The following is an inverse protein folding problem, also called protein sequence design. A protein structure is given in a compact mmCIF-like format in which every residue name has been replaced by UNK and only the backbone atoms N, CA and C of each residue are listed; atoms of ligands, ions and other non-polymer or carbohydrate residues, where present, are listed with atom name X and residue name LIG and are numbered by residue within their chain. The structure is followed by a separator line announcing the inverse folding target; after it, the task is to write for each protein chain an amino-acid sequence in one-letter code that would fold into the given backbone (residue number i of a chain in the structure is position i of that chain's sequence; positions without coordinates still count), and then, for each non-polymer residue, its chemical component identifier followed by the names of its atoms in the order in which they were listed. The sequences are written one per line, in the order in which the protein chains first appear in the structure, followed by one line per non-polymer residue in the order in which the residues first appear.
data_IF_191868245058
#
_entry.id   IF_191868245058
#
_cell.length_a   1.000
_cell.length_b   1.000
_cell.length_c   1.000
_cell.angle_alpha   90.00
_cell.angle_beta   90.00
_cell.angle_gamma   90.00
#
_symmetry.space_group_name_H-M   'P 1'
#
loop_
_entity.id
_entity.type
_entity.pdbx_description
1 polymer ?
#
# COMPACT_ATOMS: atom_id res chain seq x y z
N UNK A 1 2.51 15.47 36.18
CA UNK A 1 2.92 16.29 34.91
C UNK A 1 1.35 16.79 34.38
N UNK A 2 0.67 17.93 35.55
CA UNK A 2 -0.19 18.56 35.38
C UNK A 2 -0.04 20.35 36.06
N UNK A 3 -0.70 21.16 34.98
CA UNK A 3 -0.71 22.65 35.76
C UNK A 3 0.86 23.02 34.99
N UNK A 4 0.83 22.96 33.47
CA UNK A 4 0.94 24.40 32.76
C UNK A 4 0.33 24.63 31.58
N UNK A 5 -0.09 25.86 31.24
CA UNK A 5 -0.92 26.37 29.85
C UNK A 5 -2.17 26.66 30.32
N UNK A 6 -2.33 27.60 30.77
CA UNK A 6 -3.30 28.80 30.64
C UNK A 6 -2.50 29.84 30.54
N UNK A 7 -2.97 30.82 29.48
CA UNK A 7 -2.47 32.09 29.03
C UNK A 7 -1.98 32.03 28.06
N UNK A 8 -2.43 32.48 26.60
CA UNK A 8 -1.86 33.53 25.73
C UNK A 8 -2.82 33.57 24.60
N UNK A 9 -3.24 34.15 24.32
CA UNK A 9 -4.26 34.33 23.15
C UNK A 9 -2.73 35.07 22.15
N UNK A 10 -2.73 34.39 21.15
CA UNK A 10 -2.04 34.93 19.80
C UNK A 10 -3.26 34.89 18.75
N UNK A 11 -3.09 36.28 18.03
CA UNK A 11 -3.74 36.59 16.74
C UNK A 11 -3.30 35.58 15.23
N UNK A 12 -4.51 35.35 14.91
CA UNK A 12 -4.50 34.31 13.38
C UNK A 12 -3.64 34.72 12.83
N UNK A 13 -2.24 34.13 12.49
CA UNK A 13 -1.89 34.05 11.24
C UNK A 13 -1.61 33.08 10.44
N UNK A 14 -1.85 32.98 8.78
CA UNK A 14 -1.77 32.46 8.02
C UNK A 14 -1.74 31.20 7.34
N UNK A 15 -2.37 29.98 7.22
CA UNK A 15 -1.67 28.57 7.21
C UNK A 15 -0.32 28.47 6.78
N UNK A 16 0.55 29.16 6.09
CA UNK A 16 1.72 28.86 5.77
C UNK A 16 2.27 28.89 7.06
N UNK A 17 2.08 29.07 8.15
CA UNK A 17 3.07 29.45 9.10
C UNK A 17 3.35 28.43 10.38
N UNK A 18 2.22 27.63 10.11
CA UNK A 18 1.88 26.36 10.80
C UNK A 18 2.78 25.05 10.20
N UNK A 19 2.61 24.97 8.88
CA UNK A 19 3.39 24.04 7.84
C UNK A 19 4.68 24.38 8.22
N UNK A 20 5.20 25.59 8.12
CA UNK A 20 6.73 25.46 8.10
C UNK A 20 7.21 25.42 9.37
N UNK A 21 6.39 25.46 10.40
CA UNK A 21 7.23 25.35 11.94
C UNK A 21 7.64 23.76 12.08
N UNK A 22 6.37 22.51 11.43
CA UNK A 22 6.38 21.17 11.47
C UNK A 22 7.82 21.07 10.83
N UNK A 23 8.05 21.67 9.49
CA UNK A 23 8.92 21.32 8.81
C UNK A 23 10.28 22.06 8.90
N UNK A 24 10.74 22.85 9.83
CA UNK A 24 11.57 23.42 9.91
C UNK A 24 12.61 23.03 11.44
N UNK A 25 11.72 22.09 12.21
CA UNK A 25 12.77 21.17 13.18
C UNK A 25 13.09 19.79 12.64
N UNK A 26 12.17 19.51 12.00
CA UNK A 26 13.04 18.19 11.13
C UNK A 26 14.40 18.27 10.64
N UNK A 27 14.01 19.79 9.73
CA UNK A 27 15.47 20.21 8.89
C UNK A 27 16.66 20.67 9.55
N UNK A 28 16.36 21.21 10.98
CA UNK A 28 17.42 21.50 11.56
C UNK A 28 18.50 20.53 12.46
N UNK A 29 17.60 19.03 12.55
CA UNK A 29 18.36 17.99 13.14
C UNK A 29 19.26 16.97 11.78
N UNK A 30 18.72 17.14 10.84
CA UNK A 30 19.53 16.40 9.46
C UNK A 30 20.33 17.26 8.79
N UNK A 31 20.79 18.46 8.84
CA UNK A 31 22.04 18.98 8.26
C UNK A 31 23.00 18.91 8.77
N UNK A 32 23.55 19.10 10.43
CA UNK A 32 24.32 18.83 11.15
C UNK A 32 24.85 17.11 10.89
N UNK A 33 24.44 16.05 10.53
CA UNK A 33 24.45 14.89 10.67
C UNK A 33 24.93 14.09 8.96
N UNK A 34 24.36 15.63 8.08
CA UNK A 34 24.78 15.11 6.68
C UNK A 34 26.18 15.40 6.38
N UNK A 35 26.87 16.55 7.05
CA UNK A 35 28.06 17.11 6.82
C UNK A 35 28.99 16.28 6.82
N UNK A 36 29.13 15.38 8.02
CA UNK A 36 30.28 14.79 8.47
C UNK A 36 30.26 13.44 7.83
N UNK A 37 29.15 12.79 7.26
CA UNK A 37 29.10 11.53 6.46
C UNK A 37 29.51 11.43 5.13
N UNK A 38 29.47 12.97 4.41
CA UNK A 38 29.72 13.17 3.22
C UNK A 38 31.19 13.02 3.04
N UNK A 39 31.76 13.87 3.46
CA UNK A 39 33.66 13.58 3.77
C UNK A 39 33.84 12.14 3.19
N UNK A 40 33.52 11.08 4.20
CA UNK A 40 34.07 9.79 4.52
C UNK A 40 33.28 9.18 3.10
N UNK A 41 31.98 9.37 2.89
CA UNK A 41 31.47 9.10 1.40
C UNK A 41 32.61 9.20 0.15
N UNK A 42 32.88 10.68 -0.15
CA UNK A 42 33.21 11.14 -1.25
C UNK A 42 34.99 10.76 -1.38
N UNK A 43 35.22 10.07 -0.16
CA UNK A 43 36.80 9.48 -0.09
C UNK A 43 36.87 8.16 -0.08
N UNK A 44 35.50 7.32 -0.24
CA UNK A 44 35.18 6.00 -0.85
C UNK A 44 35.02 5.51 -2.23
N UNK A 45 34.04 6.70 -3.09
CA UNK A 45 33.89 7.16 -4.43
C UNK A 45 35.21 7.00 -5.17
N UNK A 46 35.80 7.94 -4.56
CA UNK A 46 37.32 8.18 -5.02
C UNK A 46 38.18 6.95 -5.06
N UNK A 47 38.14 6.89 -4.26
CA UNK A 47 38.95 5.28 -4.18
C UNK A 47 38.73 3.82 -5.17
N UNK A 48 37.35 4.03 -5.37
CA UNK A 48 36.58 3.09 -6.28
C UNK A 48 36.60 3.47 -7.50
N UNK A 49 36.68 4.86 -7.91
CA UNK A 49 36.59 4.84 -9.36
C UNK A 49 38.58 5.17 -9.75
N UNK A 50 39.37 4.69 -8.80
CA UNK A 50 40.96 4.35 -9.01
C UNK A 50 40.92 3.53 -8.97
N UNK A 51 40.41 1.91 -8.88
CA UNK A 51 40.44 0.52 -9.29
C UNK A 51 40.08 -0.21 -10.30
N UNK A 52 41.02 -0.34 -10.82
CA UNK A 52 41.08 -0.95 -12.15
C UNK A 52 39.80 -2.05 -12.33
N UNK A 53 39.51 -1.80 -13.37
CA UNK A 53 38.12 -2.84 -13.59
C UNK A 53 39.18 -4.32 -14.14
N UNK A 54 38.44 -5.21 -13.82
CA UNK A 54 39.17 -6.47 -14.43
C UNK A 54 38.48 -6.82 -16.06
N UNK A 55 39.87 -6.24 -16.57
CA UNK A 55 39.35 -6.59 -18.21
C UNK A 55 39.53 -8.24 -18.40
N UNK A 56 38.27 -9.07 -17.94
CA UNK A 56 38.21 -10.37 -18.67
C UNK A 56 37.14 -10.79 -18.55
N UNK A 57 36.79 -12.00 -19.61
CA UNK A 57 35.19 -12.40 -19.55
C UNK A 57 34.95 -13.31 -18.02
N UNK A 58 34.02 -13.61 -17.16
CA UNK A 58 33.80 -14.26 -16.19
C UNK A 58 34.33 -15.65 -16.67
N UNK A 59 35.19 -16.50 -16.59
CA UNK A 59 35.01 -18.13 -16.14
C UNK A 59 34.34 -18.47 -15.35
N UNK A 60 33.10 -19.24 -16.25
CA UNK A 60 32.10 -20.01 -15.26
C UNK A 60 33.12 -21.20 -14.30
N UNK A 61 33.40 -20.50 -13.28
CA UNK A 61 34.24 -21.19 -11.81
C UNK A 61 33.17 -21.86 -11.10
N UNK A 62 32.58 -23.11 -11.32
CA UNK A 62 31.88 -23.79 -9.89
C UNK A 62 31.77 -23.31 -9.06
N UNK A 63 30.40 -22.26 -8.90
CA UNK A 63 29.65 -21.78 -8.01
C UNK A 63 29.10 -22.48 -6.51
N UNK A 64 29.83 -23.90 -6.82
CA UNK A 64 29.22 -24.89 -5.15
C UNK A 64 29.41 -24.21 -4.10
N UNK A 65 30.28 -23.19 -3.27
CA UNK A 65 30.89 -23.50 -1.97
C UNK A 65 31.14 -22.38 -1.67
N UNK A 66 30.56 -20.88 -2.04
CA UNK A 66 30.19 -19.70 -1.55
C UNK A 66 28.59 -19.12 -1.01
N UNK A 67 27.88 -20.50 -0.93
CA UNK A 67 26.13 -20.12 -0.63
C UNK A 67 25.91 -21.01 0.43
N UNK A 68 26.53 -21.16 1.34
CA UNK A 68 25.85 -22.45 2.48
C UNK A 68 25.70 -21.16 3.89
N UNK A 69 26.51 -20.16 3.73
CA UNK A 69 26.57 -19.40 5.45
C UNK A 69 25.73 -18.08 5.28
N UNK A 70 24.82 -18.06 4.87
CA UNK A 70 24.40 -16.59 4.24
C UNK A 70 22.51 -16.90 4.82
N UNK A 71 22.99 -16.15 6.63
CA UNK A 71 22.14 -16.10 7.45
C UNK A 71 21.26 -14.95 7.49
N UNK A 72 19.82 -14.76 7.62
CA UNK A 72 19.03 -13.63 7.66
C UNK A 72 18.91 -12.99 9.52
N UNK A 73 18.74 -11.80 9.93
CA UNK A 73 19.32 -11.16 11.02
C UNK A 73 17.43 -11.30 11.19
N UNK A 74 17.26 -12.42 11.70
CA UNK A 74 15.71 -12.49 12.02
C UNK A 74 15.48 -11.49 13.13
N UNK A 75 16.23 -11.76 14.43
CA UNK A 75 16.51 -10.68 15.05
C UNK A 75 15.79 -9.28 14.77
N UNK A 76 16.26 -9.04 14.05
CA UNK A 76 16.20 -7.25 13.37
C UNK A 76 14.48 -7.08 12.73
N UNK A 77 13.71 -8.52 12.56
CA UNK A 77 12.44 -8.46 12.02
C UNK A 77 11.52 -8.23 13.09
N UNK A 78 12.28 -9.10 14.46
CA UNK A 78 11.12 -8.88 15.69
C UNK A 78 11.82 -7.53 16.66
N UNK A 79 12.66 -6.80 16.07
CA UNK A 79 13.14 -5.56 16.50
C UNK A 79 12.08 -4.51 16.16
N UNK A 80 11.59 -4.49 14.17
CA UNK A 80 11.09 -3.88 13.60
C UNK A 80 9.49 -3.79 13.98
N UNK A 81 9.19 -4.96 14.71
CA UNK A 81 7.75 -4.99 15.08
C UNK A 81 7.22 -4.61 16.76
N UNK A 82 7.21 -2.63 16.75
CA UNK A 82 7.34 -2.35 17.88
C UNK A 82 5.79 -1.91 18.39
N UNK A 83 5.65 -1.82 19.89
CA UNK A 83 4.21 -1.66 19.98
C UNK A 83 3.67 -0.38 19.35
N UNK A 84 4.72 0.65 19.03
CA UNK A 84 4.12 1.97 18.10
C UNK A 84 3.67 0.93 16.69
N UNK A 85 4.48 0.47 15.93
CA UNK A 85 3.90 0.17 14.78
C UNK A 85 2.55 -1.02 14.76
N UNK A 86 2.56 -1.49 15.91
CA UNK A 86 1.51 -2.25 16.10
C UNK A 86 0.06 -1.56 16.53
N UNK A 87 0.24 0.01 17.20
CA UNK A 87 -1.07 0.62 17.22
C UNK A 87 -1.17 0.85 15.71
N UNK A 88 -0.42 1.79 15.35
CA UNK A 88 -0.23 2.42 14.43
C UNK A 88 -1.24 1.18 12.97
N UNK A 89 -0.66 0.04 13.29
CA UNK A 89 -1.73 -0.73 12.08
C UNK A 89 -2.96 -1.37 12.48
N UNK A 90 -3.05 -1.34 14.28
CA UNK A 90 -4.37 -1.50 14.43
C UNK A 90 -5.21 -0.02 14.20
N UNK A 91 -4.43 1.14 14.44
CA UNK A 91 -5.88 2.90 14.53
C UNK A 91 -5.78 2.84 12.76
N UNK A 92 -5.08 2.84 11.93
CA UNK A 92 -5.13 2.87 10.59
C UNK A 92 -5.54 1.87 9.89
N UNK A 93 -5.13 0.62 9.93
CA UNK A 93 -5.57 -0.20 9.62
C UNK A 93 -4.09 -1.36 8.83
N UNK A 94 -2.85 0.16 8.40
CA UNK A 94 -2.29 -0.44 8.45
C UNK A 94 -0.72 0.06 8.72
N UNK A 95 0.55 -0.21 8.54
CA UNK A 95 1.62 0.47 8.94
C UNK A 95 3.10 0.19 8.11
N UNK A 96 4.40 1.02 8.26
CA UNK A 96 5.55 0.89 7.40
C UNK A 96 6.60 1.32 8.05
N UNK A 97 7.37 -0.14 7.74
CA UNK A 97 8.59 0.03 8.52
C UNK A 97 9.80 0.01 7.63
N UNK A 98 10.83 0.70 7.56
CA UNK A 98 11.86 1.36 6.72
C UNK A 98 12.98 0.30 7.82
N UNK A 99 14.33 0.20 7.11
CA UNK A 99 15.32 -0.82 7.43
C UNK A 99 15.17 -2.03 8.11
N UNK A 100 14.37 -2.52 7.92
CA UNK A 100 14.43 -3.88 8.44
C UNK A 100 15.62 -4.73 8.70
N UNK A 101 16.09 -5.76 8.18
CA UNK A 101 16.97 -6.51 7.92
C UNK A 101 18.29 -5.67 7.85
N UNK A 102 18.39 -4.43 7.00
CA UNK A 102 19.70 -3.39 6.58
C UNK A 102 19.75 -3.40 5.12
N UNK A 103 20.55 -2.87 4.77
CA UNK A 103 21.37 -3.14 2.79
C UNK A 103 21.59 -3.92 3.07
N UNK A 104 22.52 -4.75 3.55
CA UNK A 104 23.13 -5.97 2.43
C UNK A 104 22.49 -7.22 2.63
N UNK A 105 21.55 -7.82 4.05
CA UNK A 105 20.23 -8.47 3.85
C UNK A 105 19.16 -8.23 2.70
N UNK A 106 18.98 -6.60 3.11
CA UNK A 106 17.82 -6.35 1.77
C UNK A 106 18.59 -7.06 0.55
N UNK A 107 19.37 -6.57 -0.23
CA UNK A 107 20.23 -6.61 -1.05
C UNK A 107 20.40 -8.33 -1.51
N UNK A 108 20.40 -8.92 -0.59
CA UNK A 108 20.84 -10.86 -0.74
C UNK A 108 19.15 -11.53 -1.27
N UNK A 109 18.04 -10.31 -0.11
CA UNK A 109 16.85 -10.95 -0.57
C UNK A 109 16.67 -10.83 -2.16
N UNK A 110 17.14 -9.52 -2.57
CA UNK A 110 16.87 -9.19 -3.85
C UNK A 110 17.56 -9.80 -4.92
N UNK A 111 18.84 -10.52 -4.82
CA UNK A 111 19.47 -11.06 -5.11
C UNK A 111 18.78 -12.88 -5.33
N UNK A 112 18.19 -13.18 -4.51
CA UNK A 112 17.46 -14.63 -4.44
C UNK A 112 16.54 -14.23 -5.43
N UNK A 113 15.47 -13.58 -5.07
CA UNK A 113 14.53 -13.09 -5.63
C UNK A 113 14.57 -13.27 -7.49
N UNK A 114 15.74 -12.53 -8.03
CA UNK A 114 16.47 -12.25 -9.03
C UNK A 114 16.80 -13.67 -9.47
N UNK A 115 17.21 -15.10 -8.71
CA UNK A 115 18.14 -15.64 -9.27
C UNK A 115 16.82 -17.08 -9.17
N UNK A 116 15.72 -16.99 -8.21
CA UNK A 116 14.72 -17.43 -8.83
C UNK A 116 13.72 -17.03 -10.53
N UNK A 117 13.52 -15.87 -10.43
CA UNK A 117 13.05 -15.17 -11.39
C UNK A 117 13.90 -15.74 -12.93
N UNK A 118 14.77 -15.75 -13.24
CA UNK A 118 15.78 -16.21 -14.00
C UNK A 118 16.16 -17.65 -14.18
N UNK A 119 15.66 -18.28 -13.42
CA UNK A 119 16.24 -20.18 -13.04
C UNK A 119 14.32 -20.33 -13.78
N UNK A 120 13.88 -19.28 -14.27
CA UNK A 120 12.53 -19.64 -14.83
C UNK A 120 11.74 -20.03 -13.56
N UNK A 121 11.35 -20.10 -12.45
CA UNK A 121 10.40 -20.76 -11.39
C UNK A 121 8.88 -19.91 -11.07
N UNK A 122 9.37 -18.53 -11.59
CA UNK A 122 8.13 -18.06 -11.69
C UNK A 122 7.26 -18.08 -12.78
N UNK A 123 6.00 -18.08 -12.79
CA UNK A 123 4.63 -18.02 -13.43
C UNK A 123 3.91 -16.71 -13.49
N UNK A 124 3.24 -16.49 -14.74
CA UNK A 124 2.36 -14.74 -14.75
C UNK A 124 1.50 -15.08 -13.81
N UNK A 125 0.99 -14.00 -13.24
CA UNK A 125 0.32 -13.83 -12.37
C UNK A 125 -1.24 -13.47 -12.90
N UNK A 126 -2.48 -14.08 -12.31
CA UNK A 126 -3.43 -14.27 -13.11
C UNK A 126 -4.65 -13.88 -11.88
N UNK A 127 -5.48 -12.86 -12.21
CA UNK A 127 -6.61 -12.86 -11.53
C UNK A 127 -7.81 -13.94 -11.85
N UNK A 128 -8.28 -14.44 -11.00
CA UNK A 128 -9.73 -15.42 -10.46
C UNK A 128 -10.29 -15.12 -11.32
N UNK A 129 -11.49 -14.82 -11.96
CA UNK A 129 -12.41 -14.59 -12.18
C UNK A 129 -13.59 -15.55 -12.15
N UNK A 130 -13.86 -15.37 -10.87
CA UNK A 130 -15.39 -16.63 -10.75
C UNK A 130 -16.76 -16.68 -11.63
N UNK A 131 -17.38 -17.13 -12.20
CA UNK A 131 -18.35 -16.94 -12.70
C UNK A 131 -18.81 -18.19 -13.35
N UNK A 132 -20.59 -18.23 -12.47
CA UNK A 132 -21.27 -19.45 -13.19
C UNK A 132 -20.32 -20.80 -12.81
N UNK A 133 -19.98 -20.88 -11.75
CA UNK A 133 -19.11 -22.08 -11.39
C UNK A 133 -17.69 -22.35 -12.07
N UNK A 134 -17.02 -21.62 -13.31
CA UNK A 134 -16.56 -21.36 -13.59
C UNK A 134 -15.39 -20.59 -13.41
N UNK A 135 -13.96 -21.25 -13.85
CA UNK A 135 -12.78 -20.18 -12.83
C UNK A 135 -12.14 -19.71 -14.14
N UNK A 136 -12.32 -18.97 -14.96
CA UNK A 136 -11.32 -17.76 -15.87
C UNK A 136 -10.19 -17.21 -14.89
N UNK A 137 -9.21 -17.50 -15.94
CA UNK A 137 -7.65 -17.06 -15.05
C UNK A 137 -7.70 -15.54 -16.26
N UNK A 138 -7.19 -14.73 -15.95
CA UNK A 138 -7.19 -13.19 -16.74
C UNK A 138 -5.46 -12.31 -16.17
N UNK A 139 -4.48 -12.91 -17.04
CA UNK A 139 -3.53 -12.30 -16.75
C UNK A 139 -3.35 -11.25 -16.57
N UNK A 140 -2.46 -10.88 -15.53
CA UNK A 140 -1.59 -9.83 -15.31
C UNK A 140 -0.35 -9.25 -16.41
N UNK A 141 -0.44 -8.89 -17.36
CA UNK A 141 0.41 -8.55 -18.03
C UNK A 141 2.32 -8.06 -17.16
N UNK A 142 3.09 -8.99 -17.42
CA UNK A 142 4.50 -8.21 -16.77
C UNK A 142 4.48 -8.57 -15.77
N UNK A 143 3.66 -9.49 -15.04
CA UNK A 143 3.78 -9.37 -13.35
C UNK A 143 4.31 -10.80 -13.22
N UNK A 144 5.02 -11.55 -12.57
CA UNK A 144 5.16 -12.84 -12.92
C UNK A 144 5.01 -12.84 -10.60
N UNK A 145 4.84 -14.35 -10.88
CA UNK A 145 5.15 -15.01 -9.19
C UNK A 145 4.90 -16.17 -8.67
N UNK A 146 5.46 -16.99 -7.95
CA UNK A 146 6.17 -17.94 -7.52
C UNK A 146 5.56 -18.38 -5.69
N UNK A 147 4.70 -19.37 -5.73
CA UNK A 147 4.86 -19.55 -4.21
C UNK A 147 5.76 -20.60 -3.62
N UNK A 148 6.47 -19.63 -2.57
CA UNK A 148 7.50 -20.10 -1.96
C UNK A 148 7.36 -21.36 -0.95
N UNK A 149 5.83 -21.13 0.02
CA UNK A 149 5.36 -21.96 0.94
C UNK A 149 4.73 -23.68 -0.30
N UNK A 150 4.37 -23.55 -1.15
CA UNK A 150 4.35 -24.73 -1.89
C UNK A 150 5.02 -24.98 -2.84
N UNK A 151 5.67 -24.20 -3.29
CA UNK A 151 6.46 -25.01 -4.09
C UNK A 151 8.13 -25.26 -4.23
N UNK A 152 8.33 -26.21 -3.53
CA UNK A 152 9.75 -27.09 -3.50
C UNK A 152 10.78 -26.72 -3.80
N UNK A 153 10.94 -26.52 -5.19
CA UNK A 153 12.18 -26.04 -6.09
C UNK A 153 11.91 -24.26 -5.69
N UNK A 154 11.39 -23.57 -5.38
CA UNK A 154 11.54 -22.05 -5.37
C UNK A 154 11.46 -22.17 -3.98
N UNK A 155 11.58 -23.21 -2.87
CA UNK A 155 12.43 -22.55 -1.49
C UNK A 155 13.54 -22.78 -1.44
N UNK A 156 13.81 -24.11 -2.81
CA UNK A 156 15.13 -24.66 -2.66
C UNK A 156 16.27 -23.38 -3.16
N UNK A 157 15.61 -22.63 -4.35
CA UNK A 157 16.68 -21.91 -4.87
C UNK A 157 16.59 -20.42 -4.31
N UNK A 158 15.13 -20.23 -3.16
CA UNK A 158 15.80 -18.49 -1.82
C UNK A 158 16.22 -19.35 -0.62
N UNK A 159 16.85 -19.66 -0.24
CA UNK A 159 17.21 -20.24 0.83
C UNK A 159 17.15 -18.96 2.30
N UNK A 160 17.47 -17.51 2.30
CA UNK A 160 17.10 -17.12 3.14
C UNK A 160 15.53 -16.49 3.06
N UNK A 161 14.78 -16.58 1.90
CA UNK A 161 13.04 -16.16 1.74
C UNK A 161 13.07 -17.79 2.50
N UNK A 162 13.42 -18.74 2.55
CA UNK A 162 13.14 -19.99 3.37
C UNK A 162 13.29 -19.84 4.57
N UNK A 163 14.25 -19.22 5.18
CA UNK A 163 14.21 -19.06 6.88
C UNK A 163 13.37 -18.06 6.91
N UNK A 164 12.75 -17.14 6.25
CA UNK A 164 12.04 -16.21 7.20
C UNK A 164 10.17 -16.76 6.77
N UNK A 165 10.60 -18.15 6.01
CA UNK A 165 8.83 -18.78 5.62
C UNK A 165 8.81 -19.94 7.36
N UNK A 166 10.22 -20.54 7.44
CA UNK A 166 10.44 -21.11 8.84
C UNK A 166 9.47 -20.60 10.32
N UNK A 167 10.19 -19.02 10.21
CA UNK A 167 10.51 -17.91 11.11
C UNK A 167 8.95 -17.87 11.69
N UNK A 168 8.88 -17.64 13.39
CA UNK A 168 7.57 -17.47 13.38
C UNK A 168 7.54 -15.93 14.52
N UNK A 169 8.52 -15.24 14.49
CA UNK A 169 8.90 -13.81 15.06
C UNK A 169 7.87 -12.90 14.49
N UNK A 170 7.54 -12.48 13.46
CA UNK A 170 6.72 -11.82 12.60
C UNK A 170 5.04 -12.14 13.63
N UNK A 171 4.72 -13.51 13.58
CA UNK A 171 3.56 -13.71 13.90
C UNK A 171 3.64 -13.94 15.67
N UNK A 172 4.58 -13.59 16.03
CA UNK A 172 4.95 -14.19 17.63
C UNK A 172 4.73 -12.11 18.12
N UNK A 173 5.10 -11.63 17.45
CA UNK A 173 5.40 -10.15 17.45
C UNK A 173 4.07 -9.64 17.54
N UNK A 174 3.48 -9.57 16.77
CA UNK A 174 1.98 -9.26 16.10
C UNK A 174 1.08 -9.73 17.06
N UNK A 175 1.10 -10.95 17.12
CA UNK A 175 0.04 -11.63 18.85
C UNK A 175 0.36 -10.94 19.93
N UNK A 176 1.33 -10.30 20.51
CA UNK A 176 2.11 -9.83 21.09
C UNK A 176 1.18 -8.57 22.02
N UNK A 177 1.33 -7.91 20.59
CA UNK A 177 0.86 -6.45 20.60
C UNK A 177 -0.15 -6.39 20.04
N UNK A 178 -1.26 -7.37 19.42
CA UNK A 178 -2.35 -7.02 18.95
C UNK A 178 -3.12 -8.75 18.96
N UNK A 179 -3.08 -8.95 20.80
CA UNK A 179 -3.58 -10.08 20.80
C UNK A 179 -5.08 -11.10 19.78
N UNK A 180 -6.43 -10.24 19.67
CA UNK A 180 -7.21 -10.62 18.76
C UNK A 180 -6.66 -11.21 17.22
N UNK A 181 -5.50 -10.90 17.12
CA UNK A 181 -5.20 -11.63 15.73
C UNK A 181 -5.04 -12.76 15.62
N UNK A 182 -4.60 -13.84 16.51
CA UNK A 182 -4.42 -15.08 16.94
C UNK A 182 -3.62 -15.71 15.92
N UNK A 183 -2.63 -15.70 15.07
CA UNK A 183 -2.04 -15.61 13.82
C UNK A 183 -1.05 -17.07 14.01
N UNK A 184 -1.25 -18.17 13.41
CA UNK A 184 -0.93 -19.37 14.08
C UNK A 184 0.15 -19.81 12.78
N UNK A 185 -0.50 -19.43 11.47
CA UNK A 185 0.43 -19.43 10.04
C UNK A 185 0.65 -18.72 9.24
N UNK A 186 1.43 -18.81 8.32
CA UNK A 186 2.02 -17.82 7.18
C UNK A 186 2.39 -18.52 6.10
N UNK A 187 2.28 -18.10 4.77
CA UNK A 187 2.62 -18.26 3.16
C UNK A 187 3.34 -17.12 2.82
N UNK A 188 4.48 -17.67 1.91
CA UNK A 188 5.07 -16.42 1.48
C UNK A 188 5.25 -16.58 -0.06
N UNK A 189 4.86 -15.50 -0.71
CA UNK A 189 4.63 -15.48 -2.49
C UNK A 189 5.63 -14.73 -2.98
N UNK A 190 6.73 -14.94 -3.37
CA UNK A 190 7.53 -13.85 -4.24
C UNK A 190 6.84 -13.16 -5.72
N UNK A 191 6.97 -11.92 -5.64
CA UNK A 191 6.90 -11.30 -7.14
C UNK A 191 7.60 -10.60 -7.78
N UNK A 192 7.77 -10.38 -8.89
CA UNK A 192 8.58 -9.61 -9.79
C UNK A 192 7.58 -9.15 -11.19
N UNK A 193 7.93 -7.56 -10.63
CA UNK A 193 6.71 -7.14 -12.14
C UNK A 193 8.20 -6.56 -12.87
N UNK A 194 8.07 -7.06 -14.66
CA UNK A 194 9.37 -6.44 -15.53
C UNK A 194 9.21 -5.01 -15.28
N UNK A 195 8.41 -4.08 -14.98
CA UNK A 195 7.71 -2.80 -15.60
C UNK A 195 6.82 -2.53 -16.73
N UNK A 196 7.15 -2.16 -17.83
CA UNK A 196 5.97 -1.35 -18.98
C UNK A 196 4.28 -1.59 -18.38
N UNK A 197 4.33 -0.92 -17.16
CA UNK A 197 2.75 -0.68 -17.24
C UNK A 197 2.48 -1.87 -16.15
N UNK A 198 2.73 -2.97 -15.95
CA UNK A 198 2.51 -3.60 -14.99
C UNK A 198 2.18 -3.21 -13.86
N UNK A 199 0.41 -3.73 -13.15
CA UNK A 199 0.07 -2.99 -11.82
C UNK A 199 -1.31 -4.55 -11.34
N UNK A 200 -1.52 -4.27 -10.09
CA UNK A 200 -2.75 -4.85 -9.50
C UNK A 200 -4.19 -3.95 -9.73
N UNK A 201 -5.30 -4.70 -9.90
CA UNK A 201 -6.46 -4.01 -9.66
C UNK A 201 -6.65 -3.54 -8.72
N UNK A 202 -7.93 -3.07 -8.02
CA UNK A 202 -7.93 -2.30 -6.64
C UNK A 202 -9.37 -3.84 -6.56
N UNK A 203 -8.54 -4.26 -4.88
CA UNK A 203 -9.02 -5.26 -4.45
C UNK A 203 -8.51 -5.15 -2.64
N UNK A 204 -9.54 -5.89 -1.95
CA UNK A 204 -8.97 -6.29 -0.97
C UNK A 204 -8.16 -8.05 -0.97
N UNK A 205 -7.68 -8.41 0.08
CA UNK A 205 -6.73 -9.31 -0.14
C UNK A 205 -7.05 -10.70 -0.17
N UNK A 206 -8.80 -10.82 0.63
CA UNK A 206 -9.36 -12.19 1.22
C UNK A 206 -10.43 -11.82 1.64
N UNK A 207 -11.42 -12.23 1.35
CA UNK A 207 -12.87 -12.75 2.45
C UNK A 207 -12.75 -13.22 3.53
N UNK A 208 -12.90 -12.27 4.83
CA UNK A 208 -13.48 -12.72 6.21
C UNK A 208 -14.05 -14.25 6.29
N UNK A 209 -15.07 -14.61 5.16
CA UNK A 209 -15.84 -15.68 5.62
C UNK A 209 -15.58 -16.93 4.63
N UNK A 210 -14.61 -16.35 3.98
CA UNK A 210 -13.59 -17.49 2.95
C UNK A 210 -12.30 -17.87 3.42
N UNK A 211 -11.50 -17.27 4.19
CA UNK A 211 -10.51 -17.34 4.91
C UNK A 211 -9.81 -16.80 6.21
N UNK A 212 -8.74 -17.28 6.61
CA UNK A 212 -8.27 -16.79 7.95
C UNK A 212 -7.24 -16.14 8.01
N UNK A 213 -6.63 -15.45 6.57
CA UNK A 213 -5.45 -14.25 6.25
C UNK A 213 -6.24 -13.14 7.49
N UNK A 214 -5.51 -12.97 7.87
CA UNK A 214 -5.79 -11.75 8.92
C UNK A 214 -4.68 -10.48 8.79
N UNK A 215 -3.47 -10.05 8.60
CA UNK A 215 -2.84 -9.54 8.14
C UNK A 215 -1.56 -9.94 6.79
N UNK A 216 -1.54 -9.00 6.17
CA UNK A 216 -0.88 -8.93 4.70
C UNK A 216 0.41 -8.27 5.12
N UNK A 217 1.73 -8.75 4.95
CA UNK A 217 2.64 -7.72 5.09
C UNK A 217 3.73 -8.29 3.72
N UNK A 218 4.19 -6.96 3.42
CA UNK A 218 5.05 -7.07 1.87
C UNK A 218 5.97 -6.29 2.21
N UNK A 219 7.28 -6.74 2.01
CA UNK A 219 8.65 -6.57 2.18
C UNK A 219 8.85 -6.10 0.91
N UNK A 220 9.75 -5.12 0.56
CA UNK A 220 9.94 -4.49 -0.65
C UNK A 220 11.39 -4.16 -1.07
N UNK A 221 11.81 -4.84 -2.31
CA UNK A 221 13.09 -4.93 -2.72
C UNK A 221 14.09 -3.93 -3.88
N UNK A 222 13.40 -3.17 -3.97
CA UNK A 222 13.71 -2.16 -5.19
C UNK A 222 14.92 -1.37 -4.87
N UNK A 223 16.08 -1.24 -5.20
CA UNK A 223 16.69 -0.28 -5.08
C UNK A 223 16.76 1.07 -5.76
N UNK A 224 17.32 2.18 -5.30
CA UNK A 224 17.16 3.39 -6.29
C UNK A 224 15.76 3.91 -6.46
N UNK A 225 14.92 3.85 -6.37
CA UNK A 225 13.40 3.73 -6.40
C UNK A 225 12.92 4.95 -6.54
N UNK A 226 12.23 5.50 -7.76
CA UNK A 226 12.16 6.78 -7.69
C UNK A 226 10.49 7.06 -7.97
N UNK A 227 10.24 8.44 -7.59
CA UNK A 227 8.36 8.56 -7.65
C UNK A 227 8.05 8.24 -9.17
N UNK A 228 8.92 8.93 -10.32
CA UNK A 228 8.52 8.72 -11.42
C UNK A 228 8.52 7.27 -11.90
N UNK A 229 8.93 6.16 -11.06
CA UNK A 229 8.65 4.98 -11.74
C UNK A 229 7.76 4.52 -11.63
N UNK A 230 6.48 5.37 -10.56
CA UNK A 230 5.47 4.66 -10.39
C UNK A 230 5.32 3.57 -9.09
N UNK A 231 4.33 2.18 -9.60
CA UNK A 231 5.00 1.20 -8.71
C UNK A 231 3.91 0.90 -7.55
N UNK A 232 3.80 2.16 -6.97
CA UNK A 232 3.35 2.30 -5.61
C UNK A 232 2.43 1.46 -4.71
N UNK A 233 2.42 1.10 -4.05
CA UNK A 233 1.27 0.32 -3.36
C UNK A 233 0.01 1.43 -2.80
N UNK A 234 -1.15 1.81 -3.49
CA UNK A 234 -1.81 2.39 -2.51
C UNK A 234 -3.43 2.25 -2.04
N UNK A 235 -3.31 2.49 -0.85
CA UNK A 235 -4.26 1.72 0.49
C UNK A 235 -5.20 2.93 0.40
N UNK A 236 -6.28 2.43 0.60
CA UNK A 236 -7.77 3.30 0.56
C UNK A 236 -8.02 2.65 2.18
N UNK A 237 -7.91 3.62 3.10
CA UNK A 237 -7.79 3.57 4.49
C UNK A 237 -9.47 4.36 5.00
N UNK A 238 -10.41 3.84 4.45
CA UNK A 238 -11.64 5.17 4.01
C UNK A 238 -12.44 4.21 5.49
N UNK A 239 -12.57 6.00 6.72
CA UNK A 239 -12.91 7.22 5.35
C UNK A 239 -11.92 8.28 5.17
N UNK A 240 -10.40 7.48 5.34
CA UNK A 240 -9.86 8.46 5.61
C UNK A 240 -8.66 8.55 3.93
N UNK A 241 -8.10 9.69 3.47
CA UNK A 241 -7.15 9.73 1.86
C UNK A 241 -6.87 8.65 1.85
N UNK A 242 -6.80 8.42 0.73
CA UNK A 242 -5.89 7.48 -0.42
C UNK A 242 -4.19 7.48 0.05
N UNK A 243 -3.06 6.24 0.07
CA UNK A 243 -1.83 6.88 0.77
C UNK A 243 -1.25 5.76 -0.38
N UNK A 244 -0.06 6.49 -0.91
CA UNK A 244 0.73 6.12 -1.57
C UNK A 244 2.15 5.44 -1.08
N UNK A 245 2.58 4.43 -1.01
CA UNK A 245 3.97 3.60 -0.42
C UNK A 245 4.77 3.37 -1.71
N UNK A 246 5.42 4.28 -1.40
CA UNK A 246 6.97 3.84 -2.64
C UNK A 246 7.37 2.61 -2.15
N UNK A 247 8.01 1.75 -3.17
CA UNK A 247 7.84 0.38 -2.86
C UNK A 247 9.60 -0.07 -2.48
N UNK A 248 10.04 0.68 -1.28
CA UNK A 248 11.37 0.98 -1.39
C UNK A 248 12.25 -0.06 -0.96
N UNK A 249 13.70 -0.70 -0.98
CA UNK A 249 14.17 -1.51 -0.43
C UNK A 249 14.29 -1.08 0.98
N UNK A 250 14.04 -2.61 1.29
CA UNK A 250 14.20 -2.53 2.91
C UNK A 250 12.78 -2.04 3.65
N UNK A 251 11.76 -2.34 2.80
CA UNK A 251 10.45 -1.54 3.46
C UNK A 251 9.41 -2.77 4.13
N UNK A 252 8.90 -3.19 4.75
CA UNK A 252 7.67 -3.57 5.42
C UNK A 252 6.86 -2.91 5.62
N UNK A 253 5.33 -3.36 5.00
CA UNK A 253 4.13 -2.56 4.31
C UNK A 253 3.32 -3.77 5.57
N UNK A 254 2.36 -3.16 6.38
CA UNK A 254 1.95 -4.64 7.14
C UNK A 254 0.13 -3.59 7.05
N UNK A 255 -0.50 -4.55 6.43
CA UNK A 255 -2.59 -3.64 6.63
C UNK A 255 -3.44 -5.44 6.77
N UNK A 256 -4.26 -4.46 7.56
CA UNK A 256 -5.33 -5.73 7.43
C UNK A 256 -5.74 -6.46 6.54
N UNK A 257 -5.84 -7.42 5.94
CA UNK A 257 -5.93 -8.55 4.64
C UNK A 257 -7.15 -8.02 4.61
N UNK A 258 -8.28 -8.47 5.16
CA UNK A 258 -9.34 -8.11 4.38
C UNK A 258 -10.30 -6.84 4.65
N UNK A 259 -10.06 -6.16 4.96
CA UNK A 259 -10.47 -4.80 5.55
C UNK A 259 -9.99 -3.42 4.80
N UNK A 260 -8.44 -3.46 4.18
CA UNK A 260 -7.83 -2.68 3.43
C UNK A 260 -8.18 -3.00 2.29
N UNK A 261 -8.51 -2.31 1.89
CA UNK A 261 -8.87 -1.65 0.14
C UNK A 261 -7.76 -1.16 -0.43
N UNK A 262 -6.83 -1.88 -1.91
CA UNK A 262 -5.73 -1.22 -1.75
C UNK A 262 -5.27 -1.72 -3.57
N UNK A 263 -4.92 -1.08 -4.60
CA UNK A 263 -4.07 -1.68 -5.27
C UNK A 263 -3.03 -1.16 -5.05
N UNK A 264 -2.07 -1.69 -6.59
CA UNK A 264 -0.76 -1.13 -7.42
C UNK A 264 -0.65 -0.44 -8.42
N UNK A 265 -0.27 0.54 -8.57
CA UNK A 265 -0.05 1.38 -9.61
C UNK A 265 0.69 1.37 -10.55
N UNK A 266 0.67 1.23 -11.53
CA UNK A 266 1.11 1.07 -12.81
C UNK A 266 2.97 1.27 -12.74
N UNK A 267 3.76 -0.19 -12.82
CA UNK A 267 5.31 0.16 -12.68
C UNK A 267 5.41 0.32 -14.23
N UNK A 268 6.91 1.60 -14.13
CA UNK A 268 7.55 1.78 -15.16
C UNK A 268 8.64 1.08 -14.62
N UNK A 269 9.29 0.57 -14.09
CA UNK A 269 10.65 0.21 -13.98
C UNK A 269 10.29 -1.64 -13.13
N UNK A 270 10.87 -1.94 -13.04
CA UNK A 270 10.89 -3.57 -12.71
C UNK A 270 10.98 -3.82 -10.92
N UNK A 271 10.23 -4.25 -10.41
CA UNK A 271 9.29 -4.53 -9.15
C UNK A 271 9.83 -5.03 -8.62
N UNK A 272 10.32 -5.54 -7.63
CA UNK A 272 10.34 -6.77 -6.88
C UNK A 272 9.88 -6.69 -4.99
N UNK A 273 8.80 -7.61 -4.54
CA UNK A 273 8.71 -7.97 -3.46
C UNK A 273 8.40 -9.36 -3.33
N UNK A 274 7.75 -9.46 -2.08
CA UNK A 274 7.52 -10.86 -1.61
C UNK A 274 6.63 -10.46 -0.53
N UNK A 275 5.37 -11.37 -0.37
CA UNK A 275 4.21 -11.10 0.31
C UNK A 275 3.84 -12.29 1.46
N UNK A 276 3.51 -11.95 2.51
CA UNK A 276 3.33 -13.15 3.45
C UNK A 276 2.12 -12.76 4.08
N UNK A 277 1.48 -13.50 3.87
CA UNK A 277 0.05 -13.97 4.50
C UNK A 277 -0.14 -14.23 5.91
N UNK A 278 -0.47 -13.83 7.40
CA UNK A 278 -0.41 -14.66 8.26
C UNK A 278 -2.17 -14.72 8.54
N UNK A 279 -2.30 -15.99 8.72
CA UNK A 279 -3.64 -16.38 8.77
C UNK A 279 -3.50 -16.92 10.59
N UNK A 280 -4.83 -16.57 10.84
CA UNK A 280 -5.43 -17.39 11.79
C UNK A 280 -5.88 -18.77 11.55
N UNK A 281 -5.71 -19.84 12.74
CA UNK A 281 -6.03 -21.18 11.89
C UNK A 281 -7.75 -21.25 12.22
N UNK A 282 -8.73 -21.51 10.86
CA UNK A 282 -9.91 -21.75 11.46
C UNK A 282 -10.13 -23.25 11.98
N UNK A 283 -10.59 -22.68 13.72
CA UNK A 283 -11.66 -23.52 14.02
C UNK A 283 -12.40 -23.67 13.20
N UNK A 284 -12.75 -25.24 13.03
CA UNK A 284 -13.57 -25.85 12.00
C UNK A 284 -15.12 -25.34 11.89
N UNK A 285 -15.35 -24.37 13.13
CA UNK A 285 -16.87 -23.48 13.63
C UNK A 285 -16.62 -22.09 12.94
N UNK A 286 -15.67 -21.93 11.16
CA UNK A 286 -16.39 -20.24 11.12
C UNK A 286 -18.51 -20.34 10.54
N UNK A 287 -18.26 -20.79 12.06
CA UNK A 287 -20.10 -19.50 12.10
C UNK A 287 -20.22 -18.16 10.96
N UNK A 288 -21.59 -18.38 10.50
CA UNK A 288 -21.82 -17.11 9.34
C UNK A 288 -21.47 -15.65 10.81
N UNK A 289 -20.67 -15.18 9.57
CA UNK A 289 -20.49 -13.90 10.19
C UNK A 289 -21.55 -12.78 11.00
N UNK A 290 -21.82 -12.45 11.88
CA UNK A 290 -22.83 -11.76 12.63
C UNK A 290 -23.46 -10.75 11.58
N UNK A 291 -24.21 -10.65 11.34
CA UNK A 291 -25.23 -9.59 10.73
C UNK A 291 -25.19 -8.37 10.82
N UNK A 292 -24.88 -7.49 9.86
CA UNK A 292 -24.76 -6.09 10.35
C UNK A 292 -25.85 -5.54 11.62
N UNK A 293 -25.52 -5.31 12.46
CA UNK A 293 -26.28 -4.32 13.42
C UNK A 293 -26.99 -2.64 13.38
N UNK A 294 -28.29 -3.08 11.92
CA UNK A 294 -28.94 -2.01 11.67
C UNK A 294 -28.81 -1.04 12.58
N UNK A 295 -29.33 0.28 12.47
CA UNK A 295 -29.42 1.51 12.71
C UNK A 295 -30.51 1.18 13.53
N UNK A 296 -31.12 2.49 14.56
CA UNK A 296 -32.39 2.50 15.14
C UNK A 296 -33.41 3.54 14.39
N UNK A 297 -34.57 3.22 13.67
CA UNK A 297 -35.39 4.35 12.67
C UNK A 297 -35.45 5.55 12.78
N UNK A 298 -35.07 6.06 11.93
CA UNK A 298 -34.90 7.81 11.78
C UNK A 298 -35.69 8.46 12.11
N UNK A 299 -34.49 9.68 12.74
CA UNK A 299 -35.50 10.94 12.89
C UNK A 299 -35.03 12.16 12.17
N UNK A 300 -34.22 11.71 10.65
CA UNK A 300 -34.17 13.13 10.03
C UNK A 300 -32.57 13.60 9.87
N UNK A 301 -31.85 12.99 10.65
CA UNK A 301 -30.43 13.94 10.79
C UNK A 301 -29.59 12.57 10.82
N UNK A 302 -28.72 12.74 9.96
CA UNK A 302 -27.42 11.63 9.99
C UNK A 302 -26.47 11.53 11.41
N UNK A 303 -26.93 10.01 12.10
CA UNK A 303 -27.06 10.12 13.89
C UNK A 303 -25.88 9.18 13.95
N UNK A 304 -25.02 9.46 14.92
CA UNK A 304 -23.61 8.63 15.56
C UNK A 304 -24.22 7.03 15.07
N UNK A 305 -25.46 6.29 15.39
CA UNK A 305 -25.98 5.28 14.45
C UNK A 305 -25.78 4.76 13.32
N UNK A 306 -26.05 5.74 12.53
CA UNK A 306 -25.64 5.71 11.29
C UNK A 306 -24.08 5.17 10.71
N UNK A 307 -23.52 5.99 11.11
CA UNK A 307 -22.01 6.19 11.09
C UNK A 307 -21.48 4.81 11.75
N UNK A 308 -21.33 4.04 12.82
CA UNK A 308 -21.36 3.23 13.10
C UNK A 308 -22.05 1.67 12.45
N UNK A 309 -23.40 2.04 12.21
CA UNK A 309 -23.51 1.07 11.03
C UNK A 309 -22.79 1.00 9.37
N UNK A 310 -22.57 2.22 8.83
CA UNK A 310 -21.59 2.18 7.87
C UNK A 310 -20.68 1.72 7.97
N UNK A 311 -19.77 2.24 9.07
CA UNK A 311 -18.66 1.11 9.40
C UNK A 311 -18.25 0.10 10.00
N UNK A 312 -19.40 -0.87 10.12
CA UNK A 312 -19.19 -1.94 10.33
C UNK A 312 -18.53 -3.07 8.90
N UNK A 313 -17.53 -3.56 9.54
CA UNK A 313 -16.54 -4.12 8.19
C UNK A 313 -17.64 -4.75 7.31
N UNK A 314 -17.90 -5.81 7.34
CA UNK A 314 -19.35 -6.00 6.60
C UNK A 314 -19.49 -5.11 5.13
N UNK A 315 -20.25 -3.77 6.19
CA UNK A 315 -21.04 -2.45 5.06
C UNK A 315 -20.12 -1.86 4.20
N UNK A 316 -19.11 -1.53 5.30
CA UNK A 316 -17.80 -0.66 5.01
C UNK A 316 -17.36 -0.97 3.59
N UNK A 317 -16.89 -2.26 3.33
CA UNK A 317 -16.45 -3.06 2.13
C UNK A 317 -17.18 -2.21 0.99
N UNK A 318 -18.64 -2.16 0.80
CA UNK A 318 -19.35 -1.79 -0.26
C UNK A 318 -19.60 -0.24 -0.38
N UNK A 319 -19.43 0.29 0.99
CA UNK A 319 -18.89 1.50 1.07
C UNK A 319 -17.97 1.91 0.49
N UNK A 320 -17.15 1.49 0.34
CA UNK A 320 -15.69 1.50 -0.17
C UNK A 320 -16.16 1.42 -1.74
N UNK A 321 -16.39 0.34 -2.11
CA UNK A 321 -16.98 -0.10 -3.92
C UNK A 321 -17.97 1.20 -4.20
N UNK A 322 -18.60 2.15 -3.20
CA UNK A 322 -19.19 3.04 -4.17
C UNK A 322 -18.47 4.53 -4.54
N UNK A 323 -17.58 4.57 -3.32
CA UNK A 323 -16.71 5.58 -2.97
C UNK A 323 -16.15 6.06 -4.07
N UNK A 324 -15.04 4.68 -4.29
CA UNK A 324 -14.35 4.12 -5.57
C UNK A 324 -14.63 3.69 -6.51
N UNK A 325 -15.73 4.12 -7.07
CA UNK A 325 -16.30 2.70 -7.97
C UNK A 325 -15.61 3.42 -9.40
N UNK A 326 -15.51 4.45 -9.98
CA UNK A 326 -14.69 5.05 -11.13
C UNK A 326 -12.94 4.61 -11.13
N UNK A 327 -12.44 4.74 -10.07
CA UNK A 327 -11.30 4.50 -9.41
C UNK A 327 -11.09 2.54 -9.96
N UNK A 328 -11.60 2.19 -9.05
CA UNK A 328 -11.91 0.67 -9.42
C UNK A 328 -12.17 0.02 -11.02
N UNK A 329 -12.89 0.81 -11.53
CA UNK A 329 -13.12 0.45 -12.95
C UNK A 329 -12.03 0.73 -13.78
N UNK A 330 -10.93 1.88 -13.30
CA UNK A 330 -9.53 2.46 -14.12
C UNK A 330 -9.09 1.54 -13.48
N UNK A 331 -8.84 1.37 -12.48
CA UNK A 331 -8.15 -0.45 -12.02
C UNK A 331 -7.99 -1.44 -12.38
N UNK A 332 -8.82 -1.80 -13.23
CA UNK A 332 -9.66 -2.67 -14.15
C UNK A 332 -9.03 -2.49 -15.56
N UNK A 333 -9.28 -1.36 -15.89
CA UNK A 333 -8.72 -1.46 -17.38
C UNK A 333 -6.86 -1.30 -17.63
N UNK A 334 -6.47 -0.67 -16.70
CA UNK A 334 -5.01 -0.11 -16.39
C UNK A 334 -4.40 -1.87 -15.85
N UNK A 335 -4.49 -2.89 -15.20
CA UNK A 335 -3.98 -4.20 -15.30
C UNK A 335 -4.13 -4.92 -16.03
N UNK A 336 -5.12 -5.29 -16.71
CA UNK A 336 -5.51 -6.25 -17.85
C UNK A 336 -5.30 -5.84 -19.17
N UNK A 337 -5.51 -6.76 -20.45
CA UNK A 337 -5.19 -6.78 -21.36
C UNK A 337 -6.76 -5.75 -21.97
N UNK A 338 -7.05 -5.15 -22.84
CA UNK A 338 -8.38 -4.94 -23.33
C UNK A 338 -9.29 -6.44 -24.43
N UNK A 339 -10.15 -7.29 -23.59
CA UNK A 339 -10.31 -8.29 -24.19
C UNK A 339 -11.53 -8.26 -23.51
N UNK A 340 -12.50 -9.77 -23.95
CA UNK A 340 -14.08 -10.52 -23.95
C UNK A 340 -13.82 -10.15 -21.70
N UNK A 341 -12.62 -11.28 -21.26
CA UNK A 341 -12.99 -10.98 -19.75
C UNK A 341 -12.90 -10.20 -19.13
N UNK A 342 -12.20 -8.54 -19.62
CA UNK A 342 -12.10 -7.75 -18.99
C UNK A 342 -13.07 -6.53 -18.87
N UNK A 343 -13.70 -6.98 -20.34
CA UNK A 343 -15.26 -6.43 -19.86
C UNK A 343 -16.51 -6.71 -19.23
N UNK A 344 -15.84 -8.01 -19.27
CA UNK A 344 -17.30 -8.70 -18.20
C UNK A 344 -16.76 -8.26 -16.81
N UNK A 345 -15.39 -8.22 -16.23
CA UNK A 345 -14.83 -7.65 -14.96
C UNK A 345 -15.74 -6.58 -14.81
N UNK A 346 -15.45 -5.76 -15.90
CA UNK A 346 -15.75 -4.13 -15.77
C UNK A 346 -17.58 -4.14 -15.50
N UNK A 347 -18.10 -4.64 -16.44
CA UNK A 347 -20.21 -5.30 -15.89
C UNK A 347 -20.26 -6.04 -14.93
N UNK A 348 -19.51 -6.98 -14.25
CA UNK A 348 -19.83 -7.55 -13.15
C UNK A 348 -19.56 -6.05 -12.06
N UNK A 349 -18.71 -5.21 -11.50
CA UNK A 349 -18.38 -4.25 -11.33
C UNK A 349 -19.40 -3.33 -11.22
N UNK A 350 -19.66 -2.86 -12.02
CA UNK A 350 -20.56 -2.15 -13.07
C UNK A 350 -22.19 -2.51 -12.51
N UNK A 351 -22.28 -3.83 -12.51
CA UNK A 351 -23.86 -4.79 -11.46
C UNK A 351 -23.88 -4.66 -10.52
N UNK A 352 -22.23 -4.82 -9.51
CA UNK A 352 -22.24 -5.08 -7.87
C UNK A 352 -22.46 -3.65 -7.88
N UNK A 353 -21.75 -2.44 -8.08
CA UNK A 353 -22.00 -1.09 -7.49
C UNK A 353 -23.89 -0.61 -7.73
N UNK A 354 -24.16 -0.84 -8.82
CA UNK A 354 -25.82 -0.50 -8.91
C UNK A 354 -26.66 -1.39 -7.73
N UNK A 355 -25.98 -2.45 -7.42
CA UNK A 355 -27.14 -3.18 -6.63
C UNK A 355 -26.50 -2.61 -5.12
N UNK A 356 -25.73 -2.50 -4.79
CA UNK A 356 -25.13 -1.83 -3.45
C UNK A 356 -25.51 -0.15 -3.58
N UNK A 357 -25.88 0.23 -3.89
CA UNK A 357 -26.19 1.87 -4.24
C UNK A 357 -27.38 1.73 -4.07
N UNK A 358 -28.42 0.65 -4.90
CA UNK A 358 -29.89 0.22 -4.39
C UNK A 358 -30.37 -0.74 -3.01
N UNK A 359 -29.47 -1.21 -2.45
CA UNK A 359 -30.03 -1.94 -1.16
C UNK A 359 -29.00 -0.77 -0.27
N UNK A 360 -28.34 0.25 -0.17
CA UNK A 360 -27.88 1.67 0.84
C UNK A 360 -28.65 2.83 0.95
N UNK A 361 -29.40 3.09 -0.35
CA UNK A 361 -30.88 3.65 -0.20
C UNK A 361 -31.41 4.29 0.14
N UNK A 362 -32.01 3.57 1.30
CA UNK A 362 -32.38 3.60 2.42
C UNK A 362 -31.68 4.84 3.86
N UNK A 363 -30.47 4.82 3.68
CA UNK A 363 -29.54 5.67 4.12
C UNK A 363 -29.21 7.10 3.93
N UNK A 364 -29.62 7.08 2.92
CA UNK A 364 -30.05 8.61 2.48
C UNK A 364 -30.35 9.59 3.44
N UNK A 365 -30.01 10.88 3.23
CA UNK A 365 -28.97 11.58 3.25
C UNK A 365 -27.75 11.09 3.59
N UNK A 366 -27.58 10.71 4.89
CA UNK A 366 -26.19 10.93 5.19
C UNK A 366 -25.16 9.99 4.59
N UNK A 367 -25.29 8.85 4.13
CA UNK A 367 -24.78 8.24 2.12
C UNK A 367 -24.02 9.42 2.01
N UNK A 368 -25.17 9.94 1.49
CA UNK A 368 -24.65 11.03 0.03
C UNK A 368 -23.16 12.19 0.83
N UNK A 369 -23.83 12.43 1.98
CA UNK A 369 -22.51 13.05 2.26
C UNK A 369 -21.34 12.73 2.90
N UNK A 370 -21.40 11.71 3.01
CA UNK A 370 -20.10 10.16 3.69
C UNK A 370 -19.27 10.91 1.90
N UNK A 371 -20.22 10.14 1.10
CA UNK A 371 -19.62 10.20 -0.03
C UNK A 371 -19.01 11.65 -0.92
N UNK A 372 -19.77 12.14 -0.66
CA UNK A 372 -19.34 13.65 -0.78
C UNK A 372 -18.02 14.28 -0.17
N UNK A 373 -18.11 13.88 1.07
CA UNK A 373 -16.73 14.57 1.84
C UNK A 373 -16.20 13.55 1.42
N UNK A 374 -15.88 12.32 1.28
CA UNK A 374 -14.38 11.51 0.77
C UNK A 374 -14.33 12.24 -0.86
N UNK A 375 -15.09 12.37 -1.84
CA UNK A 375 -14.71 12.58 -2.97
C UNK A 375 -13.93 14.16 -3.13
N UNK A 376 -14.73 14.73 -2.15
CA UNK A 376 -13.89 16.64 -2.12
C UNK A 376 -12.66 16.25 -0.89
N UNK A 377 -12.36 15.20 -0.11
CA UNK A 377 -11.07 14.75 0.37
C UNK A 377 -9.89 14.41 -1.18
N UNK A 378 -10.44 13.28 -1.87
CA UNK A 378 -9.57 12.92 -2.73
C UNK A 378 -9.68 14.01 -4.15
N UNK A 379 -10.32 14.52 -4.46
CA UNK A 379 -10.11 15.66 -5.31
C UNK A 379 -8.73 16.39 -4.56
N UNK A 380 -8.75 17.04 -3.47
CA UNK A 380 -7.49 17.83 -2.94
C UNK A 380 -6.60 17.11 -2.96
N UNK A 381 -6.48 15.54 -2.90
CA UNK A 381 -5.01 15.03 -2.37
C UNK A 381 -4.48 14.81 -3.88
N UNK A 382 -5.70 15.08 -5.12
CA UNK A 382 -4.73 14.49 -6.02
C UNK A 382 -4.16 16.14 -6.79
N UNK A 383 -5.46 17.09 -6.65
CA UNK A 383 -5.10 18.64 -7.03
C UNK A 383 -3.10 18.39 -6.32
N UNK A 384 -2.85 18.37 -5.05
CA UNK A 384 -1.60 18.69 -4.23
C UNK A 384 -0.53 17.20 -4.75
N UNK A 385 -1.05 16.21 -5.30
CA UNK A 385 0.13 15.21 -5.80
C UNK A 385 0.44 16.00 -7.37
N UNK A 386 -0.40 16.78 -8.16
CA UNK A 386 -0.24 17.32 -9.60
C UNK A 386 0.64 17.93 -9.40
N UNK A 387 0.26 18.63 -8.02
CA UNK A 387 0.98 20.36 -8.03
C UNK A 387 2.73 19.98 -7.79
N UNK A 388 2.70 18.78 -6.72
CA UNK A 388 3.77 17.95 -6.51
C UNK A 388 4.94 17.67 -7.91
N UNK A 389 4.05 16.99 -8.81
CA UNK A 389 4.86 16.45 -9.96
C UNK A 389 5.27 17.89 -10.75
N UNK A 390 4.13 18.56 -10.84
CA UNK A 390 4.69 19.49 -11.87
C UNK A 390 5.72 20.57 -11.37
N UNK A 391 6.22 20.68 -10.22
CA UNK A 391 7.50 21.34 -9.79
C UNK A 391 8.29 21.13 -9.74
N UNK A 392 8.65 19.51 -10.06
CA UNK A 392 9.59 19.12 -9.83
C UNK A 392 10.26 18.71 -11.65
N UNK A 393 9.52 19.33 -12.64
CA UNK A 393 9.75 19.43 -14.43
C UNK A 393 10.08 20.61 -14.31
N UNK A 394 10.36 22.26 -13.79
CA UNK A 394 11.10 22.89 -14.58
C UNK A 394 12.79 23.16 -14.28
N UNK A 395 13.33 22.35 -14.56
CA UNK A 395 14.40 22.36 -14.24
C UNK A 395 15.46 22.46 -16.04
N UNK A 396 14.61 22.75 -17.24
CA UNK A 396 15.37 22.47 -17.94
C UNK A 396 14.75 22.83 -19.51
N UNK A 397 14.37 24.25 -20.19
CA UNK A 397 13.46 24.45 -21.02
C UNK A 397 13.82 25.46 -21.62
N UNK A 398 15.16 26.18 -22.26
CA UNK A 398 15.48 27.33 -22.96
C UNK A 398 14.00 27.70 -23.85
N UNK A 399 13.68 28.71 -23.80
CA UNK A 399 13.14 30.01 -24.77
C UNK A 399 12.82 29.68 -26.10
N UNK A 400 11.85 29.52 -26.60
CA UNK A 400 11.54 29.74 -28.26
C UNK A 400 9.64 30.13 -27.60
N UNK A 401 9.90 31.74 -28.16
CA UNK A 401 7.96 31.76 -28.20
C UNK A 401 7.40 31.60 -29.49
N UNK A 402 6.39 31.02 -29.65
CA UNK A 402 5.39 31.35 -30.72
C UNK A 402 4.53 31.10 -30.16
N UNK A 403 3.13 32.07 -30.67
CA UNK A 403 1.74 32.00 -30.17
C UNK A 403 1.09 31.42 -31.01
N UNK A 404 0.16 31.07 -30.64
CA UNK A 404 -1.31 30.58 -30.51
C UNK A 404 -2.12 30.66 -30.04
N UNK A 405 -3.50 31.47 -30.51
CA UNK A 405 -4.27 31.29 -29.60
C UNK A 405 -5.42 30.48 -29.31
N UNK A 406 -6.10 29.77 -28.33
CA UNK A 406 -7.36 28.89 -28.52
C UNK A 406 -7.30 27.42 -27.51
N UNK A 407 -8.02 27.58 -26.51
CA UNK A 407 -9.06 26.66 -25.74
C UNK A 407 -9.19 26.94 -24.59
N UNK A 408 -10.12 27.72 -23.87
CA UNK A 408 -10.55 27.87 -22.52
C UNK A 408 -10.72 26.55 -21.84
N UNK A 409 -10.05 25.53 -21.60
CA UNK A 409 -10.27 24.26 -20.25
C UNK A 409 -10.44 25.02 -19.26
N UNK A 410 -11.26 24.85 -18.81
CA UNK A 410 -12.61 25.03 -17.98
C UNK A 410 -11.37 24.26 -16.63
N UNK A 411 -11.04 25.59 -15.89
CA UNK A 411 -10.28 25.24 -14.84
C UNK A 411 -11.01 24.98 -13.89
N UNK A 412 -11.23 23.63 -13.52
CA UNK A 412 -12.34 22.78 -12.36
C UNK A 412 -11.79 23.53 -11.11
N UNK A 413 -11.91 24.96 -10.51
CA UNK A 413 -11.87 25.50 -9.34
C UNK A 413 -12.07 24.32 -8.17
N UNK A 414 -10.97 23.58 -7.70
CA UNK A 414 -10.35 22.84 -6.90
C UNK A 414 -11.74 23.46 -5.25
N UNK A 415 -11.82 21.97 -4.78
CA UNK A 415 -12.91 22.36 -3.12
C UNK A 415 -12.51 23.41 -2.80
N UNK A 416 -13.28 24.38 -2.25
CA UNK A 416 -12.96 25.63 -1.07
C UNK A 416 -12.29 25.48 0.14
N UNK A 417 -11.89 26.15 0.93
CA UNK A 417 -11.38 25.64 2.25
C UNK A 417 -12.49 25.40 3.16
N UNK A 418 -13.58 25.87 2.97
CA UNK A 418 -14.43 25.74 3.53
C UNK A 418 -15.21 24.54 3.44
N UNK A 419 -15.58 23.83 2.41
CA UNK A 419 -15.84 22.70 1.68
C UNK A 419 -14.89 21.22 2.54
N UNK A 420 -13.18 21.34 2.62
CA UNK A 420 -12.22 21.02 2.74
C UNK A 420 -12.42 20.56 4.18
N UNK A 421 -12.59 21.73 4.65
CA UNK A 421 -12.53 21.84 6.63
C UNK A 421 -14.04 20.91 7.15
N UNK A 422 -15.41 21.38 6.46
CA UNK A 422 -16.66 20.46 6.07
C UNK A 422 -16.24 18.92 6.24
N UNK A 423 -15.52 18.54 5.25
CA UNK A 423 -15.00 17.10 4.62
C UNK A 423 -14.24 16.44 5.73
N UNK A 424 -13.52 17.01 6.12
CA UNK A 424 -12.29 16.62 7.00
C UNK A 424 -13.09 16.55 8.63
N UNK A 425 -14.02 17.48 9.02
CA UNK A 425 -14.71 17.01 10.45
C UNK A 425 -15.64 16.06 10.28
N UNK A 426 -16.46 15.63 9.40
CA UNK A 426 -17.26 14.59 9.32
C UNK A 426 -16.42 13.45 9.01
N UNK A 427 -15.36 13.18 8.27
CA UNK A 427 -14.80 11.89 8.20
C UNK A 427 -13.99 11.14 9.61
N UNK A 428 -13.44 12.86 10.14
CA UNK A 428 -12.81 12.18 11.48
C UNK A 428 -13.82 11.80 11.87
N UNK A 429 -15.06 12.37 12.22
CA UNK A 429 -15.69 11.95 13.01
C UNK A 429 -16.49 10.51 12.76
N UNK A 430 -16.26 9.97 11.52
CA UNK A 430 -17.02 8.61 10.75
C UNK A 430 -15.64 7.68 11.75
N UNK A 431 -14.62 8.11 10.89
CA UNK A 431 -13.26 6.97 11.35
C UNK A 431 -13.10 6.87 12.75
N UNK A 432 -13.87 7.28 14.02
CA UNK A 432 -14.05 6.76 15.03
C UNK A 432 -14.61 5.79 15.08
N UNK A 433 -15.24 5.52 14.32
CA UNK A 433 -15.93 4.03 14.26
C UNK A 433 -15.18 2.97 13.24
N UNK A 434 -14.74 2.96 12.84
CA UNK A 434 -13.66 1.78 11.94
C UNK A 434 -12.62 0.90 12.89
N UNK A 435 -13.02 0.18 12.88
CA UNK A 435 -12.63 -1.22 12.91
C UNK A 435 -11.86 -1.80 12.35
N UNK A 436 -10.45 -2.49 12.91
CA UNK A 436 -9.66 -3.07 11.40
C UNK A 436 -8.90 -4.64 11.90
N UNK A 437 -9.06 -5.11 12.65
CA UNK A 437 -9.02 -5.89 13.18
C UNK A 437 -10.34 -7.11 14.02
#
# INVERSE_FOLDING_TARGET
MLQALRGSAVRFGTVNGVLQRLLAVSQQHQTARSLQQSEGLQHAVDKLAKTPWPSQPWAVGSSRRLQTDARLPLERLQEAITPEVCAELNAKGYAVVDGVFGPISAHRLELELMHVHQAGLMHLNHTHLVAKGETQLLAKSQVMEAELTLEAAVREAAPLVAQLDADRRLATMLNLFLPQLRLDSAAIKMQHNEGGGGCFPMHFDSDELLDGRRVTAIFYLNQHWKPSHGGQLRLYPFPAPPVDIDPLQDRLVLFATTRMLHRVLPSRAPRSCFTIWLSEGRSKAAGVAPKPLLPPPDSGQPSEALWRFLMQPAVRQHVCKLAYADEWERSILESHPACEATEGALDKHRQEVAAISKALSKFQPGLGQLLSAAAVLDAASRASQAAATAGEGEGSASSSSSSSSGDAAGCVSGPTEEQLQEAVALLQQVAAHVKWF
#
